data_IF_742946429022
#
_entry.id   IF_742946429022
#
_cell.length_a   1.000
_cell.length_b   1.000
_cell.length_c   1.000
_cell.angle_alpha   90.00
_cell.angle_beta   90.00
_cell.angle_gamma   90.00
#
_symmetry.space_group_name_H-M   'P 1'
#
loop_
_entity.id
_entity.type
_entity.pdbx_description
1 polymer ?
#
# COMPACT_ATOMS: atom_id res chain seq x y z
N UNK A 1 11.13 5.05 26.89
CA UNK A 1 9.86 5.25 27.18
C UNK A 1 9.12 4.12 26.70
N UNK A 2 8.29 3.21 28.02
CA UNK A 2 7.75 1.98 27.66
C UNK A 2 5.84 2.56 27.50
N UNK A 3 5.99 1.96 26.62
CA UNK A 3 4.34 2.14 25.82
C UNK A 3 4.02 3.58 25.28
N UNK A 4 5.17 3.74 24.01
CA UNK A 4 4.55 5.12 23.34
C UNK A 4 3.69 4.71 22.48
N UNK A 5 2.69 5.72 22.01
CA UNK A 5 1.29 5.86 21.32
C UNK A 5 1.86 5.69 20.33
N UNK A 6 1.11 5.47 18.78
CA UNK A 6 1.54 5.87 17.37
C UNK A 6 0.58 6.98 17.04
N UNK A 7 1.01 7.78 15.90
CA UNK A 7 0.33 8.88 15.04
C UNK A 7 1.09 8.11 13.82
N UNK A 8 0.03 7.75 12.55
CA UNK A 8 -0.31 7.52 11.30
C UNK A 8 -0.67 8.84 10.35
N UNK A 9 0.92 8.88 9.77
CA UNK A 9 0.30 9.71 8.11
C UNK A 9 -0.26 9.45 7.19
N UNK A 10 -1.65 9.51 7.10
CA UNK A 10 -2.21 8.90 6.15
C UNK A 10 -3.22 9.54 5.23
N UNK A 11 -3.56 10.10 3.68
CA UNK A 11 -4.34 10.80 3.11
C UNK A 11 -5.73 9.97 3.27
N UNK A 12 -6.53 9.80 4.27
CA UNK A 12 -7.61 9.05 4.58
C UNK A 12 -8.89 9.17 3.33
N UNK A 13 -8.69 10.32 3.10
CA UNK A 13 -9.72 10.13 1.43
C UNK A 13 -9.41 9.37 0.86
N UNK A 14 -7.91 8.74 0.41
CA UNK A 14 -8.17 7.52 -0.62
C UNK A 14 -8.18 6.15 -0.02
N UNK A 15 -8.70 5.77 1.27
CA UNK A 15 -8.44 4.94 1.94
C UNK A 15 -9.12 3.17 0.67
N UNK A 16 -9.69 3.84 0.40
CA UNK A 16 -11.16 2.81 -0.73
C UNK A 16 -10.33 3.33 -1.95
N UNK A 17 -9.67 3.77 -2.41
CA UNK A 17 -9.02 3.49 -3.87
C UNK A 17 -7.16 3.14 -3.63
N UNK A 18 -6.50 3.50 -2.49
CA UNK A 18 -5.51 3.08 -2.53
C UNK A 18 -4.76 1.86 -1.48
N UNK A 19 -4.26 0.59 -2.02
CA UNK A 19 -4.02 -0.10 -1.06
C UNK A 19 -2.77 0.12 0.26
N UNK A 20 -2.12 0.93 -0.23
CA UNK A 20 -1.33 1.66 0.27
C UNK A 20 -1.76 2.52 1.59
N UNK A 21 -2.80 3.08 1.15
CA UNK A 21 -3.24 3.78 2.32
C UNK A 21 -4.19 2.85 3.42
N UNK A 22 -4.89 2.01 2.29
CA UNK A 22 -5.91 0.93 3.39
C UNK A 22 -4.65 0.08 4.16
N UNK A 23 -3.36 -0.22 4.04
CA UNK A 23 -2.31 -0.83 4.68
C UNK A 23 -1.90 0.14 5.62
N UNK A 24 -1.97 1.35 5.37
CA UNK A 24 -1.69 2.46 6.97
C UNK A 24 -3.31 2.37 8.02
N UNK A 25 -4.28 2.14 7.73
CA UNK A 25 -5.45 2.17 7.98
C UNK A 25 -6.13 0.54 8.35
N UNK A 26 -5.16 -0.29 8.35
CA UNK A 26 -5.40 -1.63 8.81
C UNK A 26 -3.73 -1.86 9.98
N UNK A 27 -3.21 -1.10 9.89
CA UNK A 27 -1.49 -0.87 10.92
C UNK A 27 -2.02 -0.33 11.96
N UNK A 28 -2.90 0.80 11.79
CA UNK A 28 -3.67 1.27 12.94
C UNK A 28 -4.43 0.24 13.58
N UNK A 29 -5.54 -0.24 12.94
CA UNK A 29 -5.82 -1.66 13.92
C UNK A 29 -5.25 -2.41 14.34
N UNK A 30 -4.24 -2.86 13.89
CA UNK A 30 -3.54 -4.06 14.37
C UNK A 30 -2.39 -3.49 15.50
N UNK A 31 -2.55 -2.29 15.72
CA UNK A 31 -1.30 -1.51 16.93
C UNK A 31 -2.24 -1.62 17.98
N UNK A 32 -3.52 -1.25 17.94
CA UNK A 32 -4.66 -0.89 18.64
C UNK A 32 -4.83 -2.52 19.79
N UNK A 33 -4.96 -3.31 18.56
CA UNK A 33 -5.36 -4.81 18.51
C UNK A 33 -4.12 -5.61 19.25
N UNK A 34 -2.79 -5.05 19.86
CA UNK A 34 -1.46 -5.30 20.13
C UNK A 34 -1.43 -4.39 21.69
N UNK A 35 -2.45 -3.77 22.07
CA UNK A 35 -2.49 -2.74 23.17
C UNK A 35 -1.98 -1.28 23.02
N UNK A 36 -1.73 -0.59 22.00
CA UNK A 36 -1.00 0.25 22.00
C UNK A 36 -2.03 1.26 21.12
N UNK A 37 -2.19 2.87 21.77
CA UNK A 37 -2.87 3.14 20.48
C UNK A 37 -2.35 3.96 19.49
N UNK A 38 -3.37 4.02 18.83
CA UNK A 38 -3.00 4.45 17.32
C UNK A 38 -3.57 5.74 16.66
N UNK A 39 -3.61 7.08 16.33
CA UNK A 39 -4.53 8.19 16.09
C UNK A 39 -3.92 8.13 14.49
N UNK A 40 -4.57 8.44 13.40
CA UNK A 40 -4.76 8.79 11.96
C UNK A 40 -4.47 10.08 11.88
N UNK A 41 -3.35 10.71 11.20
CA UNK A 41 -2.90 12.41 10.76
C UNK A 41 -3.14 12.49 9.62
N UNK A 42 -4.25 13.41 9.01
CA UNK A 42 -4.27 13.02 7.27
C UNK A 42 -3.51 14.67 6.97
N UNK A 43 -2.90 14.53 5.84
CA UNK A 43 -2.17 15.22 5.10
C UNK A 43 -2.91 15.77 3.76
N UNK A 44 -1.94 16.32 3.02
CA UNK A 44 -2.23 16.54 1.13
C UNK A 44 -0.65 16.93 0.61
N UNK A 45 -0.66 17.44 -0.28
CA UNK A 45 0.06 17.84 -1.27
C UNK A 45 0.21 19.46 -1.21
N UNK A 46 0.35 20.04 -1.12
CA UNK A 46 -0.08 21.75 -1.34
C UNK A 46 1.10 22.39 -2.52
N UNK A 47 0.86 22.78 -3.53
CA UNK A 47 2.31 23.00 -4.45
C UNK A 47 3.25 22.47 -4.45
N UNK A 48 3.38 20.58 -4.21
CA UNK A 48 4.66 19.94 -3.93
C UNK A 48 5.28 20.11 -2.43
N UNK A 49 4.13 20.58 -1.64
CA UNK A 49 4.89 20.37 -0.16
C UNK A 49 3.68 20.01 0.75
N UNK A 50 4.75 19.01 1.48
CA UNK A 50 3.66 18.17 2.56
C UNK A 50 2.83 19.19 3.76
N UNK A 51 1.59 18.73 3.60
CA UNK A 51 0.85 19.60 4.27
C UNK A 51 0.21 18.65 5.44
N UNK A 52 0.28 18.65 7.02
CA UNK A 52 -0.39 18.27 7.41
C UNK A 52 -1.79 19.03 7.73
N UNK A 53 -2.79 18.26 7.49
CA UNK A 53 -4.37 18.72 8.07
C UNK A 53 -4.49 18.72 9.81
N UNK A 54 -4.13 19.66 10.29
CA UNK A 54 -4.42 20.02 12.13
C UNK A 54 -6.04 20.12 12.08
N UNK A 55 -7.02 19.61 11.29
CA UNK A 55 -8.29 19.72 11.77
C UNK A 55 -8.87 18.81 12.52
N UNK A 56 -10.19 19.62 13.36
CA UNK A 56 -10.98 18.78 13.70
C UNK A 56 -12.25 18.57 13.25
N UNK A 57 -12.05 16.95 12.39
CA UNK A 57 -13.29 16.74 11.70
C UNK A 57 -14.47 17.02 12.30
N UNK A 58 -14.42 16.90 14.07
CA UNK A 58 -16.23 16.54 14.48
C UNK A 58 -16.34 18.15 14.40
N UNK A 59 -15.68 19.06 14.13
CA UNK A 59 -16.26 20.44 14.23
C UNK A 59 -15.93 21.55 12.97
N UNK A 60 -15.09 21.08 12.47
CA UNK A 60 -14.97 21.71 10.53
C UNK A 60 -16.33 21.45 9.98
N UNK A 61 -16.37 22.74 9.28
CA UNK A 61 -17.43 22.91 8.14
C UNK A 61 -16.58 22.89 6.89
N UNK A 62 -17.02 22.74 5.84
CA UNK A 62 -16.65 22.13 4.62
C UNK A 62 -17.14 23.28 3.83
N UNK A 63 -16.24 24.23 3.25
CA UNK A 63 -16.48 26.12 2.83
C UNK A 63 -16.80 25.03 1.21
N UNK A 64 -17.04 24.60 0.86
CA UNK A 64 -17.59 24.06 -0.70
C UNK A 64 -17.29 22.38 -0.81
N UNK A 65 -17.73 21.87 -1.97
CA UNK A 65 -18.31 20.63 -1.89
C UNK A 65 -17.25 19.87 -2.19
N UNK A 66 -16.22 20.05 -3.17
CA UNK A 66 -14.76 19.54 -2.72
C UNK A 66 -14.14 19.11 -1.38
N UNK A 67 -13.91 20.23 -0.86
CA UNK A 67 -14.16 19.64 0.93
C UNK A 67 -15.04 18.67 1.10
N UNK A 68 -16.38 19.06 1.34
CA UNK A 68 -17.18 18.01 1.64
C UNK A 68 -17.03 16.77 1.09
N UNK A 69 -16.58 16.76 0.06
CA UNK A 69 -16.34 15.20 -0.51
C UNK A 69 -15.28 14.64 0.30
N UNK A 70 -13.75 15.54 0.89
CA UNK A 70 -13.17 14.97 1.15
C UNK A 70 -13.25 14.00 2.64
N UNK A 71 -14.16 15.44 3.43
CA UNK A 71 -14.16 15.31 4.94
C UNK A 71 -15.14 13.73 5.26
N UNK A 72 -16.17 13.93 3.85
CA UNK A 72 -17.03 12.67 3.71
C UNK A 72 -16.34 10.73 3.80
N UNK A 73 -15.57 11.30 3.18
CA UNK A 73 -13.98 10.36 2.66
C UNK A 73 -13.44 9.79 3.80
N UNK A 74 -12.61 10.99 4.23
CA UNK A 74 -11.85 10.81 5.60
C UNK A 74 -12.98 10.30 6.62
N UNK A 75 -14.58 10.85 6.84
CA UNK A 75 -15.24 10.37 8.34
C UNK A 75 -16.25 9.08 7.59
N UNK A 76 -16.18 8.66 6.46
CA UNK A 76 -16.24 7.46 5.93
C UNK A 76 -15.13 5.78 6.31
N UNK A 77 -14.01 6.35 6.51
CA UNK A 77 -12.55 5.78 6.49
C UNK A 77 -12.89 5.08 8.09
N UNK A 78 -12.91 6.23 8.53
CA UNK A 78 -12.71 6.51 10.55
C UNK A 78 -13.53 5.81 10.87
N UNK A 79 -14.79 5.89 10.38
CA UNK A 79 -15.68 4.98 10.95
C UNK A 79 -15.97 3.36 10.00
N UNK A 80 -15.64 2.97 9.30
CA UNK A 80 -15.46 1.64 8.60
C UNK A 80 -14.31 0.92 9.49
N UNK A 81 -13.33 1.55 9.61
CA UNK A 81 -12.08 0.84 10.37
C UNK A 81 -11.63 1.16 11.74
N UNK A 82 -12.86 2.20 12.29
CA UNK A 82 -12.95 2.58 13.62
C UNK A 82 -11.82 3.07 14.25
N UNK A 83 -11.26 3.98 13.61
CA UNK A 83 -9.98 5.11 13.77
C UNK A 83 -9.79 6.32 14.41
N UNK A 84 -9.01 6.23 15.53
CA UNK A 84 -9.16 7.46 16.28
C UNK A 84 -8.00 8.23 15.45
N UNK A 85 -9.01 10.00 14.79
CA UNK A 85 -8.18 10.58 14.50
C UNK A 85 -7.17 11.56 15.71
N UNK A 86 -6.12 12.12 14.71
CA UNK A 86 -5.04 13.04 16.17
C UNK A 86 -5.99 14.28 16.62
N UNK A 87 -6.27 14.84 17.50
CA UNK A 87 -6.90 15.79 18.19
C UNK A 87 -5.75 16.51 18.55
N UNK A 88 -4.82 16.37 19.28
CA UNK A 88 -3.69 17.37 19.36
C UNK A 88 -2.41 17.07 19.26
N UNK A 89 -1.79 18.28 18.07
CA UNK A 89 -0.83 18.43 17.65
C UNK A 89 0.11 19.08 17.93
N UNK A 90 0.26 19.10 19.41
CA UNK A 90 1.39 19.92 20.65
C UNK A 90 2.59 18.75 20.18
N UNK A 91 3.48 19.38 20.16
CA UNK A 91 5.11 19.21 20.10
C UNK A 91 5.18 17.88 21.17
N UNK A 92 4.71 18.24 22.48
CA UNK A 92 4.76 17.34 23.39
C UNK A 92 4.22 15.86 22.85
N UNK A 93 2.99 16.06 22.63
CA UNK A 93 1.63 14.97 22.47
C UNK A 93 2.92 14.21 21.26
N UNK A 94 3.85 15.22 20.06
CA UNK A 94 4.09 14.22 19.03
C UNK A 94 5.18 13.71 19.60
N UNK A 95 6.57 14.07 20.23
CA UNK A 95 7.74 13.22 21.05
C UNK A 95 7.23 12.09 22.01
N UNK A 96 6.09 11.94 22.56
CA UNK A 96 5.70 11.25 23.30
C UNK A 96 5.56 9.93 22.36
N UNK A 97 5.03 10.15 21.12
CA UNK A 97 4.94 9.16 19.93
C UNK A 97 6.15 8.53 18.74
N UNK A 98 5.67 7.65 18.38
CA UNK A 98 5.98 7.10 17.35
C UNK A 98 5.11 7.62 16.17
N UNK A 99 6.08 7.86 14.90
CA UNK A 99 4.60 9.11 14.27
C UNK A 99 5.63 7.68 12.90
N UNK A 100 4.81 7.39 12.24
CA UNK A 100 4.91 6.34 10.97
C UNK A 100 4.33 7.69 9.84
N UNK A 101 5.51 7.94 8.97
CA UNK A 101 5.23 8.43 7.49
C UNK A 101 5.25 7.62 6.23
N UNK A 102 4.51 7.44 5.85
CA UNK A 102 4.30 6.69 4.21
C UNK A 102 5.80 6.90 3.42
N UNK A 103 6.32 6.58 2.27
CA UNK A 103 7.49 6.97 1.46
C UNK A 103 7.18 7.80 1.13
N UNK A 104 5.86 8.30 0.34
CA UNK A 104 5.00 9.44 -0.37
C UNK A 104 6.03 11.06 0.06
N UNK A 105 5.41 10.45 1.58
CA UNK A 105 6.31 11.87 3.10
C UNK A 105 7.61 11.35 3.13
N UNK A 106 8.37 12.79 2.62
CA UNK A 106 10.03 12.87 2.08
C UNK A 106 10.26 12.97 3.59
N UNK A 107 9.54 13.80 4.25
CA UNK A 107 10.20 15.23 5.12
C UNK A 107 9.15 14.48 6.51
N UNK A 108 10.10 15.10 8.16
CA UNK A 108 9.40 14.76 9.15
C UNK A 108 8.22 16.00 9.09
N UNK A 109 7.13 15.88 8.79
CA UNK A 109 6.36 17.42 8.85
C UNK A 109 5.68 17.52 9.98
N UNK A 110 5.62 16.36 11.16
CA UNK A 110 5.32 16.90 12.63
C UNK A 110 6.75 17.28 13.81
N UNK A 111 7.98 17.48 12.64
CA UNK A 111 8.92 17.61 13.45
C UNK A 111 9.16 16.57 14.67
N UNK A 112 8.50 15.27 14.71
CA UNK A 112 8.81 13.86 15.83
C UNK A 112 9.87 13.33 16.14
N UNK A 113 10.26 13.31 17.26
CA UNK A 113 11.42 12.88 17.74
C UNK A 113 11.19 10.97 17.08
N UNK A 114 10.42 10.39 17.04
CA UNK A 114 10.51 9.37 17.24
C UNK A 114 10.03 8.51 15.30
N UNK A 115 11.00 8.62 14.48
CA UNK A 115 10.34 8.58 13.23
C UNK A 115 9.83 7.15 12.53
N UNK A 116 8.93 6.66 12.48
CA UNK A 116 8.88 5.42 11.85
C UNK A 116 8.57 5.69 10.13
N UNK A 117 9.56 5.44 9.16
CA UNK A 117 9.75 5.57 7.84
C UNK A 117 8.90 4.18 7.18
N UNK A 118 7.68 4.27 7.02
CA UNK A 118 7.04 3.14 6.03
C UNK A 118 7.12 3.40 4.51
N UNK A 119 7.96 2.64 4.19
CA UNK A 119 8.02 2.04 2.60
C UNK A 119 7.19 1.40 2.04
N UNK A 120 5.99 1.35 1.59
CA UNK A 120 4.42 0.69 1.02
C UNK A 120 5.53 0.96 -0.82
N UNK A 121 6.29 1.38 -1.44
CA UNK A 121 6.55 1.14 -2.90
C UNK A 121 8.43 1.47 -3.01
N UNK A 122 8.55 1.43 -4.07
CA UNK A 122 10.13 1.46 -4.35
C UNK A 122 10.16 3.04 -3.72
N UNK A 123 11.85 3.50 -3.39
CA UNK A 123 11.74 4.56 -3.01
C UNK A 123 12.66 5.26 -4.27
N UNK A 124 11.84 6.33 -4.72
CA UNK A 124 11.62 7.16 -6.05
C UNK A 124 13.33 8.18 -6.23
N UNK A 125 13.87 7.52 -6.67
CA UNK A 125 15.34 8.08 -7.30
C UNK A 125 15.31 9.69 -7.30
N UNK A 126 14.16 10.07 -7.90
CA UNK A 126 13.83 11.66 -8.10
C UNK A 126 13.27 11.97 -7.36
N UNK A 127 12.69 11.70 -6.18
CA UNK A 127 12.44 12.18 -5.08
C UNK A 127 12.77 10.94 -3.85
N UNK A 128 13.54 11.37 -3.40
CA UNK A 128 14.13 10.34 -2.19
C UNK A 128 13.83 10.90 -0.89
N UNK A 129 13.05 9.31 -0.15
CA UNK A 129 12.51 9.88 1.17
C UNK A 129 13.95 10.33 2.27
N UNK A 130 13.78 11.21 2.63
CA UNK A 130 14.63 11.92 4.02
C UNK A 130 14.80 10.98 4.93
N UNK A 131 15.58 9.50 5.00
CA UNK A 131 15.70 8.73 6.21
C UNK A 131 16.56 9.54 6.85
N UNK A 132 16.04 9.75 8.35
CA UNK A 132 17.03 10.31 9.63
C UNK A 132 17.98 9.02 9.85
N UNK A 133 18.93 9.46 10.38
CA UNK A 133 20.15 8.28 11.04
C UNK A 133 19.75 7.14 12.26
N UNK A 134 18.38 8.08 13.01
CA UNK A 134 17.60 7.33 13.90
C UNK A 134 16.07 7.23 13.76
N UNK A 135 15.61 7.04 12.62
CA UNK A 135 14.93 6.71 11.41
C UNK A 135 14.21 4.92 12.12
N UNK A 136 13.22 4.83 12.28
CA UNK A 136 12.74 3.19 12.03
C UNK A 136 12.46 2.91 10.96
N UNK A 137 12.97 2.16 10.29
CA UNK A 137 12.68 1.64 8.57
C UNK A 137 11.82 0.53 8.56
N UNK A 138 10.60 0.26 8.12
CA UNK A 138 9.72 -0.53 8.09
C UNK A 138 9.37 -0.74 6.48
N UNK A 139 8.86 -1.47 6.09
CA UNK A 139 8.87 -1.67 5.15
C UNK A 139 7.71 -2.55 4.69
N UNK A 140 6.91 -2.72 3.52
CA UNK A 140 5.47 -3.44 3.35
C UNK A 140 6.16 -4.69 2.67
N UNK A 141 7.22 -4.64 1.67
CA UNK A 141 7.75 -6.11 1.19
C UNK A 141 9.75 -6.05 1.75
N UNK A 142 9.92 -7.23 1.40
CA UNK A 142 11.15 -6.83 1.44
C UNK A 142 12.05 -6.24 0.23
N UNK A 143 11.24 -6.43 -0.74
CA UNK A 143 12.01 -5.43 -2.35
C UNK A 143 11.63 -4.32 -2.13
N UNK A 144 11.15 -3.81 -1.30
CA UNK A 144 10.59 -2.08 -1.42
C UNK A 144 11.72 -1.56 -0.78
N UNK A 145 13.10 -1.88 0.28
CA UNK A 145 13.92 -1.34 0.88
C UNK A 145 15.05 -2.29 1.23
N UNK A 146 16.22 -2.20 0.97
CA UNK A 146 17.26 -3.27 1.11
C UNK A 146 17.76 -3.44 2.34
N UNK A 147 17.70 -3.08 3.27
CA UNK A 147 17.68 -3.30 4.76
C UNK A 147 16.94 -2.42 5.73
N UNK A 148 15.74 -2.90 5.34
CA UNK A 148 14.51 -2.42 6.69
C UNK A 148 14.64 -3.15 7.97
N UNK A 149 14.50 -2.49 9.26
CA UNK A 149 14.28 -2.71 10.36
C UNK A 149 13.13 -3.94 10.77
N UNK A 150 12.13 -4.11 10.12
CA UNK A 150 11.08 -5.09 10.24
C UNK A 150 10.91 -5.06 8.64
N UNK A 151 9.52 -5.96 8.32
CA UNK A 151 8.76 -5.96 7.41
C UNK A 151 7.20 -6.16 7.40
N UNK A 152 6.62 -5.79 7.39
CA UNK A 152 5.04 -5.72 7.66
C UNK A 152 4.32 -5.67 6.38
N UNK A 153 4.46 -6.98 5.63
CA UNK A 153 3.59 -7.38 4.67
C UNK A 153 1.89 -7.62 4.74
N UNK A 154 1.54 -6.25 3.90
CA UNK A 154 -0.58 -6.47 4.22
C UNK A 154 -0.31 -6.71 2.42
N UNK A 155 -1.27 -8.11 2.87
CA UNK A 155 -2.27 -8.43 1.92
C UNK A 155 -3.75 -8.02 2.36
N UNK A 156 -4.70 -7.79 1.15
CA UNK A 156 -5.85 -7.93 1.59
C UNK A 156 -6.42 -8.89 0.04
N UNK A 157 -7.12 -9.70 0.15
CA UNK A 157 -7.86 -10.50 -1.25
C UNK A 157 -9.40 -9.90 -1.42
N UNK A 158 -9.60 -8.88 -1.82
CA UNK A 158 -11.46 -8.47 -1.74
C UNK A 158 -12.09 -9.89 -2.30
N UNK A 159 -13.21 -10.23 -1.42
CA UNK A 159 -13.45 -11.72 -1.52
C UNK A 159 -14.62 -11.34 -3.14
N UNK A 160 -14.95 -10.40 -3.22
CA UNK A 160 -15.07 -9.92 -4.94
C UNK A 160 -14.60 -10.49 -6.14
N UNK A 161 -13.22 -10.94 -5.66
CA UNK A 161 -12.16 -11.12 -6.85
C UNK A 161 -12.10 -12.90 -6.40
N UNK A 162 -12.66 -14.06 -7.16
CA UNK A 162 -12.64 -15.17 -7.28
C UNK A 162 -12.68 -16.10 -8.24
N UNK A 163 -12.00 -16.92 -8.65
CA UNK A 163 -12.71 -18.36 -9.43
C UNK A 163 -13.72 -19.03 -9.47
N UNK A 164 -14.63 -19.14 -8.40
CA UNK A 164 -15.84 -20.11 -8.06
C UNK A 164 -16.50 -19.63 -9.66
N UNK A 165 -17.26 -21.00 -9.65
CA UNK A 165 -18.07 -20.85 -11.13
C UNK A 165 -17.18 -20.46 -12.24
N UNK A 166 -16.17 -20.58 -12.68
CA UNK A 166 -15.32 -19.39 -14.17
C UNK A 166 -14.92 -20.74 -14.75
N UNK A 167 -14.85 -20.33 -15.92
CA UNK A 167 -14.33 -21.46 -17.22
C UNK A 167 -12.56 -21.60 -16.98
N UNK A 168 -11.75 -22.55 -16.92
CA UNK A 168 -10.84 -22.93 -17.18
C UNK A 168 -10.25 -21.61 -17.99
N UNK A 169 -9.15 -21.10 -17.70
CA UNK A 169 -8.27 -19.87 -18.72
C UNK A 169 -8.67 -20.18 -20.24
N UNK A 170 -8.04 -21.49 -20.11
CA UNK A 170 -7.91 -22.14 -22.37
C UNK A 170 -9.49 -21.59 -22.53
N UNK A 171 -10.49 -21.40 -21.65
CA UNK A 171 -11.59 -21.69 -22.69
C UNK A 171 -12.17 -20.42 -22.90
N UNK A 172 -11.73 -19.30 -22.07
CA UNK A 172 -11.92 -18.16 -22.02
C UNK A 172 -11.55 -17.08 -23.80
N UNK A 173 -12.37 -16.52 -23.53
CA UNK A 173 -12.20 -15.75 -25.09
C UNK A 173 -11.75 -14.42 -24.77
N UNK A 174 -11.70 -13.51 -23.52
CA UNK A 174 -11.32 -11.88 -23.40
C UNK A 174 -10.50 -12.18 -23.17
N UNK A 175 -9.74 -11.09 -23.68
CA UNK A 175 -7.97 -10.52 -22.89
C UNK A 175 -8.45 -8.89 -22.21
N UNK A 176 -7.66 -8.80 -21.48
CA UNK A 176 -7.60 -7.34 -20.74
C UNK A 176 -6.26 -6.66 -20.79
N UNK A 177 -6.27 -5.59 -21.16
CA UNK A 177 -5.50 -4.48 -20.81
C UNK A 177 -4.99 -3.82 -19.22
N UNK A 178 -4.08 -3.03 -18.93
CA UNK A 178 -4.11 -2.30 -17.68
C UNK A 178 -2.79 -1.62 -17.97
N UNK A 179 -2.71 -0.24 -18.51
CA UNK A 179 -1.61 0.32 -18.44
C UNK A 179 -0.70 0.81 -17.18
N UNK A 180 -1.92 1.59 -16.32
CA UNK A 180 -2.01 2.14 -14.91
C UNK A 180 -0.48 2.74 -14.46
N UNK A 181 0.30 2.77 -14.02
CA UNK A 181 1.56 2.94 -13.67
C UNK A 181 2.67 3.06 -14.30
N UNK A 182 2.35 2.25 -15.43
CA UNK A 182 3.63 1.83 -16.81
C UNK A 182 3.64 2.83 -17.71
N UNK A 183 2.62 3.71 -17.86
CA UNK A 183 3.09 5.09 -18.28
C UNK A 183 3.61 5.83 -17.65
N UNK A 184 4.26 6.00 -16.49
CA UNK A 184 5.02 6.85 -15.63
C UNK A 184 6.63 6.11 -16.42
N UNK A 185 6.40 5.15 -16.91
CA UNK A 185 7.90 4.38 -17.19
C UNK A 185 7.93 4.02 -18.64
N UNK A 186 6.82 4.66 -20.20
CA UNK A 186 7.26 4.70 -21.36
C UNK A 186 6.16 3.78 -21.74
N UNK A 187 5.44 3.12 -21.12
CA UNK A 187 4.35 2.05 -21.39
C UNK A 187 3.11 2.91 -22.01
N UNK A 188 2.71 2.94 -23.72
CA UNK A 188 1.71 3.66 -23.73
C UNK A 188 0.63 3.12 -24.42
N UNK A 189 1.00 1.83 -25.40
CA UNK A 189 0.00 1.45 -25.83
C UNK A 189 -0.50 -0.01 -24.78
N UNK A 190 -1.79 -0.41 -25.24
CA UNK A 190 -2.44 -1.66 -25.11
C UNK A 190 -2.27 -2.79 -26.13
N UNK A 191 -2.27 -4.07 -25.74
CA UNK A 191 -2.11 -4.69 -26.68
C UNK A 191 -3.12 -5.11 -27.78
N UNK A 192 -3.14 -4.95 -28.81
CA UNK A 192 -4.27 -5.20 -30.12
C UNK A 192 -5.51 -6.20 -29.18
N UNK A 193 -6.76 -5.91 -29.63
CA UNK A 193 -7.87 -7.13 -29.68
C UNK A 193 -7.99 -7.53 -28.33
N UNK A 194 -7.43 -6.52 -27.56
CA UNK A 194 -7.73 -6.31 -25.58
C UNK A 194 -8.70 -5.37 -25.31
N UNK A 195 -9.92 -5.99 -23.89
CA UNK A 195 -10.24 -4.85 -23.79
C UNK A 195 -9.47 -3.87 -22.59
N UNK A 196 -9.49 -2.83 -23.17
CA UNK A 196 -8.49 -1.59 -22.10
C UNK A 196 -8.94 -1.56 -20.69
N UNK A 197 -9.06 -1.93 -19.61
CA UNK A 197 -9.40 -1.20 -18.43
C UNK A 197 -8.75 0.37 -17.94
N UNK A 198 -9.06 1.16 -17.01
CA UNK A 198 -8.12 2.05 -16.36
C UNK A 198 -8.63 2.00 -14.95
N UNK A 199 -8.27 3.79 -14.47
CA UNK A 199 -8.28 3.56 -12.69
C UNK A 199 -9.50 3.52 -12.75
N UNK A 200 -10.66 4.15 -13.52
CA UNK A 200 -11.99 5.18 -13.49
C UNK A 200 -12.65 4.47 -14.05
N UNK A 201 -12.16 2.85 -14.84
CA UNK A 201 -13.33 2.32 -15.79
C UNK A 201 -12.80 0.44 -15.15
N UNK A 202 -13.22 -0.14 -15.11
CA UNK A 202 -14.55 -0.47 -15.07
C UNK A 202 -15.21 0.22 -13.67
N UNK A 203 -17.10 1.00 -14.10
CA UNK A 203 -16.91 1.71 -12.75
C UNK A 203 -16.92 1.58 -11.26
N UNK A 204 -17.00 -0.12 -11.03
CA UNK A 204 -17.24 -0.72 -9.85
C UNK A 204 -16.22 -1.62 -9.56
N UNK A 205 -15.90 -2.41 -8.30
CA UNK A 205 -14.94 -3.62 -8.28
C UNK A 205 -15.94 -5.00 -8.38
N UNK A 206 -17.10 -4.57 -8.20
CA UNK A 206 -17.76 -6.14 -8.85
C UNK A 206 -17.79 -6.38 -10.49
N UNK A 207 -18.49 -5.04 -11.43
CA UNK A 207 -17.84 -4.90 -12.47
C UNK A 207 -16.46 -5.57 -12.88
N UNK A 208 -15.47 -5.32 -12.26
CA UNK A 208 -14.04 -5.15 -12.48
C UNK A 208 -13.73 -7.23 -12.26
N UNK A 209 -14.29 -7.43 -11.38
CA UNK A 209 -14.18 -8.94 -10.89
C UNK A 209 -15.00 -9.93 -12.06
N UNK A 210 -15.88 -9.43 -12.56
CA UNK A 210 -17.11 -10.13 -13.75
C UNK A 210 -15.98 -10.33 -14.89
N UNK A 211 -15.20 -8.77 -15.18
CA UNK A 211 -14.40 -8.78 -16.00
C UNK A 211 -13.25 -9.81 -15.96
N UNK A 212 -12.87 -9.92 -14.98
CA UNK A 212 -11.43 -10.43 -14.56
C UNK A 212 -11.56 -12.07 -14.65
N UNK A 213 -12.75 -12.39 -14.23
CA UNK A 213 -13.37 -13.98 -14.39
C UNK A 213 -13.98 -14.38 -15.62
N UNK A 214 -14.09 -13.32 -16.65
CA UNK A 214 -14.19 -13.30 -18.21
C UNK A 214 -12.74 -13.75 -18.46
N UNK A 215 -12.08 -12.85 -17.87
CA UNK A 215 -10.19 -12.76 -18.73
C UNK A 215 -9.54 -14.03 -18.94
N UNK A 216 -8.96 -14.56 -19.85
CA UNK A 216 -7.55 -15.18 -20.33
C UNK A 216 -7.05 -14.64 -19.88
N UNK A 217 -6.39 -13.90 -20.33
CA UNK A 217 -4.95 -13.09 -20.34
C UNK A 217 -5.26 -11.78 -19.69
N UNK A 218 -4.67 -11.24 -18.83
CA UNK A 218 -4.60 -9.80 -18.22
C UNK A 218 -3.22 -9.35 -18.93
N UNK A 219 -3.22 -8.33 -19.34
CA UNK A 219 -1.77 -8.08 -19.89
C UNK A 219 -1.67 -6.64 -18.92
N UNK A 220 -0.92 -6.44 -18.41
CA UNK A 220 -0.40 -5.10 -17.45
C UNK A 220 0.74 -4.59 -17.95
N UNK A 221 1.04 -3.37 -17.87
CA UNK A 221 2.41 -2.80 -17.52
C UNK A 221 2.57 -2.22 -16.12
N UNK A 222 1.47 -2.41 -15.53
CA UNK A 222 2.00 -2.45 -13.39
C UNK A 222 2.27 -3.33 -13.14
N UNK A 223 3.51 -3.83 -12.87
CA UNK A 223 4.08 -4.96 -12.18
C UNK A 223 3.80 -4.75 -10.96
N UNK A 224 3.32 -3.82 -10.15
CA UNK A 224 3.38 -4.13 -8.57
C UNK A 224 2.13 -2.92 -8.65
N UNK A 225 1.02 -3.48 -8.88
CA UNK A 225 -0.55 -3.31 -8.65
C UNK A 225 -1.09 -4.51 -7.90
N UNK A 226 -2.10 -4.28 -6.86
CA UNK A 226 -2.94 -4.94 -6.28
C UNK A 226 -3.96 -5.72 -7.23
N UNK A 227 -4.38 -5.03 -8.18
CA UNK A 227 -4.97 -5.30 -9.43
C UNK A 227 -4.20 -6.85 -10.26
N UNK A 228 -2.96 -7.27 -10.25
CA UNK A 228 -2.58 -8.26 -10.74
C UNK A 228 -2.88 -9.46 -9.81
N UNK A 229 -2.57 -9.34 -8.70
CA UNK A 229 -3.29 -10.13 -7.80
C UNK A 229 -4.86 -10.47 -7.43
N UNK A 230 -5.71 -9.69 -7.44
CA UNK A 230 -6.95 -9.62 -7.97
C UNK A 230 -7.51 -10.62 -9.54
N UNK A 231 -6.29 -10.21 -10.88
CA UNK A 231 -7.02 -10.83 -11.83
C UNK A 231 -6.16 -12.57 -11.30
N UNK A 232 -5.39 -12.26 -10.89
CA UNK A 232 -4.81 -13.51 -10.48
C UNK A 232 -6.03 -14.77 -9.54
N UNK A 233 -6.42 -14.04 -8.57
CA UNK A 233 -7.77 -14.62 -7.80
C UNK A 233 -8.94 -14.73 -8.95
N UNK A 234 -8.95 -14.17 -9.46
CA UNK A 234 -10.03 -14.47 -10.82
C UNK A 234 -9.40 -15.82 -11.61
N UNK A 235 -8.22 -16.06 -11.43
CA UNK A 235 -7.88 -17.36 -12.44
C UNK A 235 -7.86 -16.62 -14.14
N UNK A 236 -7.63 -14.99 -14.12
CA UNK A 236 -7.12 -15.09 -15.39
C UNK A 236 -5.61 -15.12 -15.19
N UNK A 237 -4.45 -14.83 -16.15
CA UNK A 237 -2.73 -14.77 -16.15
C UNK A 237 -2.56 -13.96 -16.64
N UNK A 238 -2.03 -12.94 -15.47
CA UNK A 238 -1.51 -12.07 -15.60
C UNK A 238 -0.13 -12.14 -16.61
N UNK A 239 -0.04 -11.15 -17.33
CA UNK A 239 0.93 -10.96 -18.81
C UNK A 239 1.79 -9.51 -18.68
N UNK A 240 3.01 -9.45 -18.11
CA UNK A 240 3.42 -8.68 -17.87
C UNK A 240 4.07 -7.88 -19.46
N UNK A 241 3.68 -6.86 -19.74
CA UNK A 241 4.51 -5.78 -20.88
C UNK A 241 5.60 -4.98 -20.17
N UNK A 242 5.73 -4.64 -19.09
CA UNK A 242 6.63 -4.17 -18.46
C UNK A 242 6.96 -3.99 -17.04
N UNK A 243 7.94 -4.51 -16.05
CA UNK A 243 8.36 -4.47 -15.30
C UNK A 243 8.15 -3.32 -14.35
N UNK A 244 8.73 -2.19 -15.03
CA UNK A 244 9.58 -0.90 -14.39
C UNK A 244 8.56 -0.63 -13.62
N UNK A 245 9.17 -0.11 -12.26
CA UNK A 245 10.92 0.23 -11.60
C UNK A 245 11.44 -1.64 -11.28
N UNK A 246 10.59 -2.60 -11.47
CA UNK A 246 10.99 -3.39 -11.13
C UNK A 246 11.47 -4.25 -11.85
N UNK A 247 12.63 -5.12 -11.28
CA UNK A 247 13.34 -6.68 -11.76
C UNK A 247 12.23 -7.88 -11.64
N UNK A 248 12.88 -8.20 -12.11
CA UNK A 248 11.87 -9.98 -12.20
C UNK A 248 12.41 -11.03 -10.44
N UNK A 249 13.82 -10.80 -10.55
CA UNK A 249 13.94 -11.18 -9.05
C UNK A 249 13.14 -10.49 -7.66
N UNK A 250 12.88 -8.75 -8.33
CA UNK A 250 12.86 -8.36 -7.07
C UNK A 250 10.55 -8.65 -6.88
N UNK A 251 10.14 -8.74 -8.28
CA UNK A 251 8.41 -9.37 -8.58
C UNK A 251 8.18 -10.58 -7.31
N UNK A 252 9.67 -11.54 -8.41
CA UNK A 252 9.61 -12.72 -7.07
C UNK A 252 10.14 -13.17 -5.99
N UNK A 253 10.91 -12.12 -5.71
CA UNK A 253 11.77 -12.23 -4.17
C UNK A 253 10.49 -11.68 -3.41
N UNK A 254 9.59 -11.16 -3.76
CA UNK A 254 8.12 -10.70 -2.58
C UNK A 254 8.10 -11.74 -2.01
N UNK A 255 7.10 -11.47 -0.72
CA UNK A 255 6.36 -12.40 0.53
C UNK A 255 6.02 -13.07 0.18
N UNK A 256 4.80 -13.76 -0.78
CA UNK A 256 4.00 -14.73 -1.37
C UNK A 256 5.08 -15.52 -2.23
N UNK A 257 6.25 -15.22 -2.47
CA UNK A 257 7.24 -15.88 -3.40
C UNK A 257 7.11 -15.46 -4.73
N UNK A 258 7.37 -16.12 -6.05
CA UNK A 258 7.31 -16.19 -7.48
C UNK A 258 5.86 -15.91 -7.52
N UNK A 259 5.89 -15.01 -8.02
CA UNK A 259 4.19 -14.49 -8.68
C UNK A 259 4.18 -15.11 -10.00
N UNK A 260 3.16 -16.21 -10.43
CA UNK A 260 2.43 -16.38 -11.41
C UNK A 260 2.44 -15.53 -12.63
N UNK A 261 2.87 -15.49 -13.66
CA UNK A 261 2.86 -14.49 -14.72
C UNK A 261 3.28 -14.86 -16.36
N UNK A 262 3.17 -14.43 -16.88
CA UNK A 262 4.13 -13.90 -17.88
C UNK A 262 4.18 -12.79 -18.61
N UNK A 263 6.09 -13.13 -18.80
CA UNK A 263 6.83 -12.16 -19.19
C UNK A 263 7.94 -12.19 -20.26
N UNK A 264 7.67 -11.27 -20.78
CA UNK A 264 9.09 -11.83 -22.20
C UNK A 264 10.52 -13.14 -21.68
N UNK A 265 10.10 -13.86 -23.12
CA UNK A 265 11.03 -14.79 -22.97
C UNK A 265 10.50 -16.20 -22.04
N UNK A 266 9.54 -16.20 -21.63
CA UNK A 266 8.76 -17.72 -20.56
C UNK A 266 7.83 -18.28 -22.23
N UNK A 267 8.84 -19.83 -22.70
CA UNK A 267 8.05 -20.59 -23.34
C UNK A 267 6.97 -21.38 -22.73
N UNK A 268 5.54 -21.22 -23.41
CA UNK A 268 4.18 -21.48 -22.97
C UNK A 268 4.40 -23.46 -23.39
N UNK A 269 4.20 -24.00 -22.76
CA UNK A 269 4.78 -26.14 -23.11
C UNK A 269 3.27 -26.30 -23.05
N UNK A 270 2.83 -27.01 -23.66
CA UNK A 270 1.63 -27.57 -23.91
C UNK A 270 1.09 -27.77 -22.54
N UNK A 271 1.62 -28.07 -21.18
CA UNK A 271 0.93 -28.21 -19.87
C UNK A 271 1.01 -26.67 -19.42
N UNK A 272 1.40 -25.75 -19.92
CA UNK A 272 1.39 -24.62 -19.36
C UNK A 272 0.15 -23.82 -18.74
N UNK A 273 -1.12 -24.56 -18.90
CA UNK A 273 -2.10 -23.83 -18.27
C UNK A 273 -2.30 -24.49 -16.44
N UNK A 274 -1.85 -26.02 -16.83
CA UNK A 274 -1.90 -26.89 -15.53
C UNK A 274 -0.99 -26.41 -14.40
N UNK A 275 0.30 -26.02 -15.36
CA UNK A 275 1.45 -25.84 -14.35
C UNK A 275 1.16 -24.12 -13.63
N UNK A 276 0.66 -23.14 -14.54
CA UNK A 276 -0.29 -21.99 -13.98
C UNK A 276 -1.20 -22.14 -12.64
N UNK A 277 -1.88 -22.88 -12.84
CA UNK A 277 -3.32 -23.63 -12.27
C UNK A 277 -2.47 -23.61 -10.35
N UNK A 278 -1.17 -24.48 -10.71
CA UNK A 278 -0.26 -25.10 -9.39
C UNK A 278 0.35 -24.41 -8.86
N UNK A 279 1.08 -23.17 -9.64
CA UNK A 279 1.89 -21.99 -9.04
C UNK A 279 0.79 -20.72 -8.58
N UNK A 280 -0.32 -20.54 -8.97
CA UNK A 280 -1.39 -19.74 -8.96
C UNK A 280 -2.13 -20.27 -7.14
N UNK A 281 -2.40 -21.65 -7.38
CA UNK A 281 -2.42 -22.04 -5.89
C UNK A 281 -1.46 -21.66 -4.58
N UNK A 282 -0.47 -22.19 -4.93
CA UNK A 282 0.75 -22.26 -4.03
C UNK A 282 0.76 -21.07 -3.75
N UNK A 283 0.55 -19.88 -4.59
CA UNK A 283 0.80 -18.27 -4.04
C UNK A 283 -0.21 -17.98 -3.22
N UNK A 284 -1.79 -18.29 -3.24
CA UNK A 284 -2.34 -18.01 -2.32
C UNK A 284 -2.53 -18.98 -1.34
N UNK A 285 -1.91 -20.06 -1.25
CA UNK A 285 -1.24 -20.68 -0.07
C UNK A 285 -0.75 -19.63 0.88
N UNK A 286 0.26 -19.35 0.34
CA UNK A 286 1.73 -18.31 1.27
C UNK A 286 0.70 -17.52 1.37
N UNK A 287 0.34 -16.57 0.41
CA UNK A 287 -0.45 -15.02 0.55
C UNK A 287 -1.57 -15.17 1.99
N UNK A 288 -1.89 -16.19 1.89
CA UNK A 288 -2.92 -16.28 3.21
C UNK A 288 -2.07 -16.58 4.71
N UNK A 289 -0.96 -17.31 4.79
CA UNK A 289 -0.26 -17.23 5.92
C UNK A 289 0.67 -15.74 5.89
N UNK A 290 0.23 -14.68 4.96
CA UNK A 290 0.58 -13.51 5.39
C UNK A 290 -0.77 -12.36 6.26
N UNK A 291 -1.95 -13.31 5.06
CA UNK A 291 -2.79 -12.50 5.66
C UNK A 291 -3.30 -12.59 7.40
N UNK A 292 -3.19 -13.71 7.63
CA UNK A 292 -3.52 -14.41 9.06
C UNK A 292 -2.89 -14.24 10.21
N UNK A 293 -1.41 -13.84 9.21
CA UNK A 293 0.04 -13.42 10.54
C UNK A 293 0.15 -12.00 10.38
N UNK A 294 -0.99 -11.05 10.09
CA UNK A 294 -0.49 -9.87 9.43
C UNK A 294 -0.42 -8.87 11.44
N UNK A 295 -1.28 -9.19 12.50
CA UNK A 295 -1.17 -8.73 13.65
C UNK A 295 0.10 -9.11 14.35
N UNK A 296 0.46 -10.68 14.68
CA UNK A 296 1.52 -11.04 15.05
C UNK A 296 2.32 -10.18 14.32
N UNK A 297 2.55 -10.27 13.22
CA UNK A 297 3.94 -9.25 12.29
C UNK A 297 3.45 -8.13 13.00
N UNK A 298 2.88 -7.22 13.07
CA UNK A 298 2.62 -5.70 13.60
C UNK A 298 2.97 -5.64 14.88
N UNK A 299 2.31 -7.08 15.86
CA UNK A 299 3.38 -6.64 17.13
C UNK A 299 4.99 -7.29 17.53
N UNK A 300 5.17 -7.89 16.57
CA UNK A 300 6.88 -7.84 16.86
C UNK A 300 7.32 -6.40 16.02
N UNK A 301 6.26 -5.64 15.04
CA UNK A 301 7.15 -4.72 14.35
C UNK A 301 7.26 -3.69 15.64
N UNK A 302 6.32 -3.62 16.46
CA UNK A 302 6.13 -2.80 17.62
C UNK A 302 7.31 -3.26 18.58
N UNK A 303 7.19 -4.66 19.18
CA UNK A 303 8.46 -4.93 19.68
C UNK A 303 9.80 -4.27 19.08
N UNK A 304 9.93 -4.44 18.18
CA UNK A 304 11.46 -3.79 17.00
C UNK A 304 11.94 -2.37 17.59
N UNK A 305 10.60 -1.31 16.94
CA UNK A 305 10.67 -0.11 17.05
C UNK A 305 10.87 -0.13 18.30
N UNK A 306 10.51 -0.36 19.60
CA UNK A 306 10.60 -0.16 20.95
C UNK A 306 12.31 -0.30 21.48
N UNK A 307 12.84 -1.67 21.41
CA UNK A 307 13.94 -1.64 21.34
C UNK A 307 14.99 -0.56 20.62
N UNK A 308 14.79 -0.40 19.25
CA UNK A 308 14.71 0.68 18.54
C UNK A 308 15.24 2.13 19.06
N UNK A 309 13.99 2.71 19.66
CA UNK A 309 14.36 4.07 19.97
C UNK A 309 14.57 3.72 21.20
N UNK A 310 14.73 3.13 22.40
CA UNK A 310 15.43 2.74 23.85
C UNK A 310 16.87 2.94 23.33
N UNK A 311 17.36 2.44 22.22
CA UNK A 311 18.63 2.79 22.45
C UNK A 311 19.04 3.75 21.90
N UNK A 312 18.47 4.89 21.82
CA UNK A 312 19.03 6.02 21.23
C UNK A 312 18.64 7.19 22.19
N UNK A 313 19.95 7.32 22.81
CA UNK A 313 19.56 8.56 24.36
C UNK A 313 20.54 9.60 24.25
N UNK A 314 20.36 10.03 22.56
CA UNK A 314 21.45 11.41 22.27
C UNK A 314 20.33 12.89 21.95
N UNK A 315 20.93 13.80 22.51
CA UNK A 315 19.78 14.72 21.70
C UNK A 315 19.78 14.66 20.18
N UNK A 316 18.30 15.35 19.66
CA UNK A 316 18.10 15.17 18.75
C UNK A 316 18.15 16.38 18.22
N UNK A 317 19.30 16.41 16.56
CA UNK A 317 19.52 17.27 16.24
C UNK A 317 18.42 18.52 15.62
N UNK A 318 18.06 19.24 15.92
CA UNK A 318 17.11 20.33 15.46
C UNK A 318 17.09 19.98 13.62
N UNK A 319 15.84 19.39 13.39
CA UNK A 319 16.07 19.62 11.83
C UNK A 319 15.07 20.95 11.69
N UNK A 320 15.39 21.53 10.51
CA UNK A 320 15.23 23.18 10.34
C UNK A 320 13.47 22.89 10.37
N UNK A 321 13.22 23.79 11.09
CA UNK A 321 11.34 23.41 11.44
C UNK A 321 10.72 24.18 9.62
N UNK A 322 9.94 23.45 9.20
CA UNK A 322 8.85 24.07 8.64
C UNK A 322 8.11 24.96 8.90
N UNK A 323 8.31 26.29 8.82
CA UNK A 323 7.23 27.54 8.98
C UNK A 323 5.58 26.98 9.13
N UNK A 324 4.99 27.09 10.38
CA UNK A 324 3.77 26.71 10.20
C UNK A 324 2.66 27.97 9.16
N UNK A 325 2.27 27.60 8.37
CA UNK A 325 1.16 28.38 7.75
C UNK A 325 0.00 28.32 7.91
N UNK A 326 -0.52 29.16 8.96
CA UNK A 326 -1.84 29.38 9.59
C UNK A 326 -3.04 29.22 8.33
#
# INVERSE_FOLDING_TARGET
MENADFIICAPLYMTFKSNGVLALARLAQAIEKAGRSAYMCTYEFVDGREVILGIDYDTYQPKNDAERQIVGEVLRAVRTFDLKLLKDFSQRRVDECYVVYPEVMVNNALNARNVIRYFLNKDNPGRRVNVGERDFILAHSRVMHPDPHHVCYFADVNPLFHNNSTYPAELRQMDIAYIGKGALYGAVDSVPETVLITREWPASKEQLAIMLRNCRFFYTADACSNLNVEALACGAIPAFMDNGPWTDEEIDGAEPGTFPRLYAGIEAGDDFYARFEEARAKYFENLRGYIDGWDAGVAEMIGKADRHFAGQTGPHADAPALGATA
#
